data_IF_348091229119
#
_entry.id   IF_348091229119
#
_cell.length_a   1.000
_cell.length_b   1.000
_cell.length_c   1.000
_cell.angle_alpha   90.00
_cell.angle_beta   90.00
_cell.angle_gamma   90.00
#
_symmetry.space_group_name_H-M   'P 1'
#
loop_
_entity.id
_entity.type
_entity.pdbx_description
1 polymer ?
#
# COMPACT_ATOMS: atom_id res chain seq x y z
N UNK A 1 -1.11 -32.54 -43.08
CA UNK A 1 -0.02 -31.99 -44.01
C UNK A 1 0.85 -30.86 -42.60
N UNK A 2 2.25 -30.82 -42.92
CA UNK A 2 2.72 -30.11 -41.68
C UNK A 2 3.32 -28.95 -42.26
N UNK A 3 2.84 -27.70 -41.28
CA UNK A 3 3.56 -26.16 -41.82
C UNK A 3 4.01 -26.05 -40.37
N UNK A 4 5.60 -26.17 -40.00
CA UNK A 4 6.58 -25.56 -39.15
C UNK A 4 6.67 -24.02 -39.05
N UNK A 5 5.96 -23.01 -38.96
CA UNK A 5 6.40 -22.25 -39.06
C UNK A 5 7.96 -21.91 -37.82
N UNK A 6 9.20 -21.35 -38.74
CA UNK A 6 10.60 -21.07 -37.85
C UNK A 6 10.34 -20.06 -37.92
N UNK A 7 10.38 -19.06 -36.53
CA UNK A 7 10.47 -17.61 -36.29
C UNK A 7 12.14 -18.05 -35.42
N UNK A 8 13.37 -16.76 -36.20
CA UNK A 8 14.64 -16.73 -35.73
C UNK A 8 14.74 -16.66 -34.30
N UNK A 9 15.05 -16.97 -33.41
CA UNK A 9 16.26 -16.86 -32.66
C UNK A 9 17.26 -15.93 -32.88
N UNK A 10 17.09 -14.46 -32.32
CA UNK A 10 18.31 -13.54 -32.06
C UNK A 10 19.63 -14.05 -31.08
N UNK A 11 20.55 -13.32 -32.50
CA UNK A 11 22.22 -14.29 -31.70
C UNK A 11 22.34 -13.21 -30.29
N UNK A 12 22.97 -14.46 -29.40
CA UNK A 12 23.73 -13.76 -28.18
C UNK A 12 24.44 -12.68 -28.22
N UNK A 13 24.37 -11.82 -27.76
CA UNK A 13 25.22 -10.47 -27.16
C UNK A 13 25.83 -10.86 -25.77
N UNK A 14 27.23 -11.00 -26.21
CA UNK A 14 28.23 -10.70 -24.92
C UNK A 14 27.94 -9.70 -24.07
N UNK A 15 27.65 -9.65 -23.23
CA UNK A 15 27.25 -8.95 -22.05
C UNK A 15 28.31 -9.37 -21.23
N UNK A 16 29.23 -8.62 -20.79
CA UNK A 16 30.41 -9.33 -20.17
C UNK A 16 30.07 -8.53 -18.65
N UNK A 17 29.87 -9.33 -17.58
CA UNK A 17 29.51 -9.26 -15.93
C UNK A 17 30.38 -8.56 -15.22
N UNK A 18 29.86 -6.98 -15.06
CA UNK A 18 30.33 -5.67 -14.53
C UNK A 18 30.59 -6.13 -13.06
N UNK A 19 30.58 -7.39 -12.49
CA UNK A 19 31.12 -7.18 -10.79
C UNK A 19 32.27 -8.55 -10.93
N UNK A 20 33.84 -7.84 -10.93
CA UNK A 20 34.97 -8.30 -10.28
C UNK A 20 35.47 -7.21 -9.89
N UNK A 21 34.94 -8.16 -8.25
CA UNK A 21 36.22 -7.94 -6.73
C UNK A 21 37.34 -8.53 -7.08
N UNK A 22 38.43 -7.57 -7.52
CA UNK A 22 40.06 -8.81 -7.44
C UNK A 22 40.89 -7.55 -8.51
N UNK A 23 41.53 -6.68 -7.90
CA UNK A 23 42.53 -5.44 -8.45
C UNK A 23 43.44 -5.07 -7.39
N UNK A 24 43.32 -5.80 -6.31
CA UNK A 24 44.49 -5.41 -5.15
C UNK A 24 46.06 -5.10 -4.60
N UNK A 25 46.42 -5.97 -6.23
CA UNK A 25 48.19 -5.72 -6.23
C UNK A 25 48.76 -5.26 -7.43
N UNK A 26 49.43 -4.55 -7.09
CA UNK A 26 50.21 -3.49 -8.25
C UNK A 26 50.79 -3.74 -9.67
N UNK A 27 50.56 -2.99 -10.15
CA UNK A 27 51.99 -2.99 -11.37
C UNK A 27 52.01 -1.80 -12.07
N UNK A 28 53.49 -0.95 -11.91
CA UNK A 28 54.18 0.51 -12.41
C UNK A 28 53.51 0.67 -13.68
N UNK A 29 53.24 1.47 -13.92
CA UNK A 29 53.27 2.02 -14.86
C UNK A 29 52.19 3.41 -15.34
N UNK A 30 53.17 4.63 -15.76
CA UNK A 30 52.76 6.17 -15.65
C UNK A 30 51.39 6.54 -16.67
N UNK A 31 50.23 7.38 -16.57
CA UNK A 31 49.80 7.70 -17.36
C UNK A 31 48.98 8.43 -16.50
N UNK A 32 49.63 10.03 -16.20
CA UNK A 32 48.51 10.93 -15.49
C UNK A 32 47.60 11.51 -16.33
N UNK A 33 46.37 11.31 -15.79
CA UNK A 33 44.64 12.03 -16.57
C UNK A 33 44.38 12.83 -14.79
N UNK A 34 44.49 14.00 -15.42
CA UNK A 34 43.98 14.87 -14.07
C UNK A 34 42.84 15.17 -13.90
N UNK A 35 42.23 13.74 -12.77
CA UNK A 35 41.00 14.04 -11.78
C UNK A 35 41.11 15.17 -10.45
N UNK A 36 40.44 16.02 -10.97
CA UNK A 36 40.36 16.80 -9.76
C UNK A 36 40.12 16.21 -8.75
N UNK A 37 40.32 16.26 -7.13
CA UNK A 37 39.42 15.74 -5.98
C UNK A 37 38.30 16.81 -6.09
N UNK A 38 37.01 16.63 -5.78
CA UNK A 38 36.41 17.91 -5.38
C UNK A 38 36.88 18.34 -3.91
N UNK A 39 36.99 19.85 -4.16
CA UNK A 39 37.95 20.29 -2.63
C UNK A 39 37.04 20.16 -1.48
N UNK A 40 37.46 19.65 -0.09
CA UNK A 40 36.77 19.04 0.72
C UNK A 40 36.74 20.37 1.41
N UNK A 41 35.52 20.76 1.44
CA UNK A 41 34.95 21.74 2.57
C UNK A 41 35.36 21.16 4.10
N UNK A 42 36.36 22.08 4.85
CA UNK A 42 36.63 21.72 6.06
C UNK A 42 35.63 22.81 6.76
N UNK A 43 34.66 21.84 6.90
CA UNK A 43 33.82 22.19 8.43
C UNK A 43 34.15 22.61 9.49
N UNK A 44 34.68 23.39 9.39
CA UNK A 44 35.49 23.25 11.23
C UNK A 44 34.46 23.60 12.35
N UNK A 45 34.17 22.75 12.89
CA UNK A 45 33.80 22.91 14.42
C UNK A 45 33.59 22.17 15.54
N UNK A 46 34.91 21.91 16.07
CA UNK A 46 34.57 20.61 16.86
C UNK A 46 33.45 20.53 18.22
N UNK A 47 32.55 19.72 17.82
CA UNK A 47 31.75 19.29 18.10
C UNK A 47 32.36 18.10 18.90
N UNK A 48 32.50 18.19 20.75
CA UNK A 48 32.82 16.88 20.92
C UNK A 48 32.06 15.51 20.57
N UNK A 49 31.97 14.38 19.50
CA UNK A 49 31.11 13.33 18.95
C UNK A 49 31.75 12.65 19.68
N UNK A 50 31.80 11.58 20.74
CA UNK A 50 32.48 10.64 21.18
C UNK A 50 32.62 9.21 21.12
N UNK A 51 31.74 9.06 19.48
CA UNK A 51 31.63 8.20 18.81
C UNK A 51 32.56 8.26 17.43
N UNK A 52 33.82 7.78 17.46
CA UNK A 52 34.03 7.78 15.96
C UNK A 52 33.78 6.40 15.64
N UNK A 53 32.20 6.26 14.80
CA UNK A 53 32.23 4.99 14.11
C UNK A 53 33.32 4.69 12.72
N UNK A 54 33.92 3.57 12.44
CA UNK A 54 34.61 3.71 11.57
C UNK A 54 34.64 3.93 10.07
N UNK A 55 33.63 4.72 9.54
CA UNK A 55 33.33 5.49 8.48
C UNK A 55 33.33 6.75 8.94
N UNK A 56 33.33 7.54 9.70
CA UNK A 56 33.65 8.77 10.02
C UNK A 56 32.10 9.53 10.22
N UNK A 57 30.91 8.82 9.67
CA UNK A 57 29.66 9.03 9.36
C UNK A 57 28.76 8.83 10.36
N UNK A 58 27.66 9.57 11.15
CA UNK A 58 26.97 9.31 11.99
C UNK A 58 25.85 8.84 11.27
N UNK A 59 25.58 8.57 9.50
CA UNK A 59 24.20 8.17 9.05
C UNK A 59 24.94 7.52 7.70
N UNK A 60 23.34 6.54 7.50
CA UNK A 60 23.83 6.05 6.38
C UNK A 60 24.11 5.93 5.02
N UNK A 61 25.25 5.55 4.84
CA UNK A 61 25.87 6.28 2.76
C UNK A 61 24.49 6.51 1.78
N UNK A 62 23.46 5.50 1.94
CA UNK A 62 22.33 5.50 1.18
C UNK A 62 21.32 5.35 1.86
N UNK A 63 20.22 5.17 1.19
CA UNK A 63 18.56 5.34 1.55
C UNK A 63 18.27 4.00 2.14
N UNK A 64 17.54 3.64 3.28
CA UNK A 64 17.24 2.34 3.55
C UNK A 64 16.17 1.69 2.85
N UNK A 65 16.92 0.29 1.92
CA UNK A 65 16.31 -0.50 1.20
C UNK A 65 14.69 -0.79 1.51
N UNK A 66 14.18 -0.72 2.77
CA UNK A 66 12.98 -1.27 3.79
C UNK A 66 12.29 0.22 3.84
N UNK A 67 12.55 1.22 3.29
CA UNK A 67 11.85 2.77 3.36
C UNK A 67 11.07 2.55 5.21
N UNK A 68 10.25 3.41 4.87
CA UNK A 68 9.46 3.67 5.98
C UNK A 68 9.30 2.81 6.91
N UNK A 69 8.93 1.48 6.80
CA UNK A 69 9.45 0.25 7.11
C UNK A 69 10.57 -0.20 8.44
N UNK A 70 11.46 0.14 8.10
CA UNK A 70 12.18 0.16 8.81
C UNK A 70 13.37 1.10 9.39
N UNK A 71 13.59 2.01 9.08
CA UNK A 71 14.10 3.33 9.25
C UNK A 71 12.91 4.74 10.18
N UNK A 72 12.08 4.38 9.54
CA UNK A 72 10.95 5.50 10.16
C UNK A 72 10.87 6.72 9.14
N UNK A 73 10.67 7.85 9.81
CA UNK A 73 10.93 8.82 8.38
C UNK A 73 11.98 9.03 8.55
N UNK A 74 12.81 8.95 9.15
CA UNK A 74 14.10 9.16 8.88
C UNK A 74 15.97 8.23 8.61
N UNK A 75 15.44 8.03 6.91
CA UNK A 75 15.35 6.58 5.66
C UNK A 75 17.80 6.46 5.97
N UNK A 76 17.59 7.76 7.09
CA UNK A 76 19.37 7.82 7.32
C UNK A 76 19.85 7.71 8.54
N UNK A 77 18.74 7.66 9.66
CA UNK A 77 18.65 7.70 10.57
C UNK A 77 19.87 5.74 11.24
N UNK A 78 21.07 5.83 11.94
CA UNK A 78 22.01 4.90 12.47
C UNK A 78 21.62 4.55 13.67
N UNK A 79 20.67 3.20 13.44
CA UNK A 79 20.55 3.17 15.22
C UNK A 79 19.50 3.85 15.82
N UNK A 80 18.33 4.73 15.28
CA UNK A 80 17.40 5.53 16.46
C UNK A 80 18.42 6.72 17.16
N UNK A 81 19.49 6.86 16.62
CA UNK A 81 21.30 7.62 17.39
C UNK A 81 20.83 7.33 18.46
N UNK A 82 20.95 5.90 18.63
CA UNK A 82 21.60 5.31 19.99
C UNK A 82 21.76 3.92 19.58
N UNK A 83 23.61 4.60 18.92
CA UNK A 83 24.50 3.08 18.55
C UNK A 83 24.91 2.41 19.96
N UNK A 84 24.90 3.27 21.39
CA UNK A 84 25.49 2.36 22.40
C UNK A 84 24.60 1.10 22.57
N UNK A 85 23.36 1.16 22.56
CA UNK A 85 22.04 0.18 22.94
C UNK A 85 21.29 -0.48 22.20
N UNK A 86 21.54 -0.05 20.40
CA UNK A 86 21.12 -0.83 19.25
C UNK A 86 22.05 -1.31 18.33
N UNK A 87 21.80 -2.14 17.93
CA UNK A 87 23.04 -2.99 16.72
C UNK A 87 21.97 -2.76 15.24
N UNK A 88 22.44 -2.29 14.51
CA UNK A 88 21.88 -3.00 13.09
C UNK A 88 22.76 -3.69 12.24
N UNK A 89 22.75 -4.78 12.49
CA UNK A 89 23.92 -6.25 11.99
C UNK A 89 23.66 -5.90 10.18
N UNK A 90 22.69 -5.76 10.00
CA UNK A 90 22.83 -6.23 8.22
C UNK A 90 21.85 -4.37 7.36
N UNK A 91 21.72 -3.38 8.41
CA UNK A 91 21.50 -2.00 7.89
C UNK A 91 20.50 -2.33 7.03
N UNK A 92 19.45 -2.93 8.09
CA UNK A 92 17.91 -2.87 7.72
C UNK A 92 16.79 -2.84 8.95
N UNK A 93 17.98 -2.65 10.38
CA UNK A 93 17.08 -2.67 11.78
C UNK A 93 16.27 -3.28 11.70
N UNK A 94 16.61 -4.80 11.63
CA UNK A 94 15.51 -5.73 11.47
C UNK A 94 15.49 -6.49 13.08
N UNK A 95 15.77 -5.81 14.56
CA UNK A 95 15.22 -6.49 15.19
C UNK A 95 14.46 -5.92 16.54
N UNK A 96 14.00 -6.72 17.39
CA UNK A 96 13.80 -8.34 17.08
C UNK A 96 12.55 -8.77 15.97
N UNK A 97 13.23 -9.62 14.85
CA UNK A 97 11.97 -10.12 14.11
C UNK A 97 11.34 -9.27 13.23
N UNK A 98 11.52 -9.09 11.61
CA UNK A 98 10.24 -9.36 10.70
C UNK A 98 9.15 -9.94 11.36
N UNK A 99 8.00 -8.89 11.81
CA UNK A 99 6.77 -9.73 12.62
C UNK A 99 6.33 -10.14 11.31
N UNK A 100 6.45 -11.61 11.31
CA UNK A 100 5.71 -12.89 10.56
C UNK A 100 4.14 -12.03 10.22
N UNK A 101 4.25 -11.92 8.68
CA UNK A 101 3.17 -10.91 7.99
C UNK A 101 1.90 -11.91 8.49
N UNK A 102 1.83 -13.44 8.38
CA UNK A 102 0.37 -13.66 8.90
C UNK A 102 0.23 -13.46 10.37
N UNK A 103 0.78 -13.73 11.39
CA UNK A 103 0.96 -13.05 12.48
C UNK A 103 0.39 -11.76 12.86
N UNK A 104 1.05 -11.23 12.01
CA UNK A 104 0.58 -9.25 12.17
C UNK A 104 -0.29 -9.14 11.30
N UNK A 105 -0.66 -9.39 10.12
CA UNK A 105 -2.25 -9.45 9.78
C UNK A 105 -3.69 -10.29 10.28
N UNK A 106 -3.24 -11.20 11.01
CA UNK A 106 -4.01 -11.82 12.00
C UNK A 106 -4.33 -11.37 13.37
N UNK A 107 -3.77 -10.44 13.61
CA UNK A 107 -3.56 -9.60 15.07
C UNK A 107 -4.09 -8.34 14.60
N UNK A 108 -3.78 -7.47 13.54
CA UNK A 108 -4.81 -6.49 12.75
C UNK A 108 -6.44 -6.72 12.51
N UNK A 109 -6.99 -8.14 11.82
CA UNK A 109 -7.93 -8.57 11.86
C UNK A 109 -8.33 -8.56 13.09
N UNK A 110 -8.04 -9.36 14.49
CA UNK A 110 -8.74 -9.50 15.58
C UNK A 110 -8.78 -8.14 16.36
N UNK A 111 -8.27 -7.24 15.86
CA UNK A 111 -8.20 -5.87 16.65
C UNK A 111 -9.48 -4.88 15.57
N UNK A 112 -9.49 -5.24 14.64
CA UNK A 112 -10.82 -4.83 14.07
C UNK A 112 -11.93 -5.42 14.38
N UNK A 113 -12.16 -6.49 14.85
CA UNK A 113 -13.05 -7.37 14.74
C UNK A 113 -13.43 -7.44 16.50
N UNK A 114 -13.17 -6.21 17.16
CA UNK A 114 -13.53 -5.75 18.55
C UNK A 114 -14.18 -4.43 18.17
N UNK A 115 -14.01 -4.29 17.20
CA UNK A 115 -14.48 -2.76 16.79
C UNK A 115 -15.69 -2.46 15.48
N UNK A 116 -16.72 -2.61 15.10
CA UNK A 116 -17.51 -2.83 14.18
C UNK A 116 -18.47 -1.94 14.12
N UNK A 117 -18.87 -1.97 15.20
CA UNK A 117 -20.30 -1.06 15.76
C UNK A 117 -20.70 0.07 14.76
N UNK A 118 -19.63 0.83 14.08
CA UNK A 118 -19.49 1.92 13.60
C UNK A 118 -20.00 1.41 11.68
N UNK A 119 -19.96 0.24 11.52
CA UNK A 119 -20.33 0.50 10.13
C UNK A 119 -22.23 0.07 10.30
N UNK A 120 -22.83 -0.07 11.59
CA UNK A 120 -24.04 -0.40 11.43
C UNK A 120 -24.69 0.95 11.25
N UNK A 121 -24.26 1.95 11.63
CA UNK A 121 -24.52 3.59 11.09
C UNK A 121 -24.26 3.79 9.42
N UNK A 122 -23.41 2.99 8.89
CA UNK A 122 -23.56 3.50 7.40
C UNK A 122 -24.55 3.43 6.50
N UNK A 123 -24.55 4.32 5.90
CA UNK A 123 -25.61 4.16 4.40
C UNK A 123 -25.56 3.15 3.75
N UNK A 124 -26.76 2.02 3.46
CA UNK A 124 -26.53 1.28 1.98
C UNK A 124 -25.95 1.55 1.13
N UNK A 125 -26.10 0.76 0.37
CA UNK A 125 -25.46 0.80 -0.68
C UNK A 125 -26.60 1.21 -1.93
N UNK A 126 -26.91 2.47 -3.16
CA UNK A 126 -27.93 1.59 -3.85
C UNK A 126 -28.15 0.24 -4.51
N UNK A 127 -28.89 -0.87 -4.51
CA UNK A 127 -28.51 -1.99 -5.39
C UNK A 127 -27.96 -2.14 -7.05
N UNK A 128 -28.60 -0.48 -7.77
CA UNK A 128 -28.31 -0.37 -8.58
C UNK A 128 -28.19 1.10 -9.55
N UNK A 129 -26.71 1.53 -9.90
CA UNK A 129 -27.05 2.75 -10.61
C UNK A 129 -27.95 2.99 -11.62
N UNK A 130 -28.70 3.88 -11.94
CA UNK A 130 -29.39 4.20 -13.50
C UNK A 130 -28.40 5.18 -13.93
N UNK A 131 -28.08 4.97 -15.25
CA UNK A 131 -27.09 6.27 -16.36
C UNK A 131 -28.71 7.00 -16.34
N UNK A 132 -27.27 8.53 -15.85
CA UNK A 132 -28.81 9.56 -16.26
C UNK A 132 -28.30 10.14 -17.66
N UNK A 133 -26.74 10.34 -18.26
CA UNK A 133 -26.08 10.79 -19.13
C UNK A 133 -24.86 9.57 -19.27
N UNK A 134 -24.14 9.81 -20.73
CA UNK A 134 -22.92 8.82 -20.70
C UNK A 134 -21.80 9.68 -19.56
N UNK A 135 -21.29 8.33 -18.69
CA UNK A 135 -20.38 8.77 -17.57
C UNK A 135 -21.39 9.43 -16.77
N UNK A 136 -22.60 9.79 -16.43
CA UNK A 136 -23.28 10.34 -15.36
C UNK A 136 -24.31 8.96 -14.56
N UNK A 137 -24.07 8.57 -13.26
CA UNK A 137 -24.88 7.89 -12.92
C UNK A 137 -25.78 8.55 -11.40
N UNK A 138 -27.30 8.16 -11.89
CA UNK A 138 -28.34 8.88 -11.01
C UNK A 138 -28.07 7.54 -9.77
N UNK A 139 -27.91 8.46 -8.85
CA UNK A 139 -28.46 7.51 -7.45
C UNK A 139 -30.13 7.21 -7.33
N UNK A 140 -30.46 5.60 -7.21
CA UNK A 140 -31.86 5.44 -7.32
C UNK A 140 -32.67 5.57 -6.34
N UNK A 141 -31.89 5.75 -5.05
CA UNK A 141 -32.79 6.32 -3.82
C UNK A 141 -32.39 7.28 -2.64
N UNK A 142 -31.46 8.02 -2.99
CA UNK A 142 -31.20 9.69 -2.75
C UNK A 142 -30.66 9.72 -1.21
N UNK A 143 -30.29 8.33 -0.88
CA UNK A 143 -29.59 8.76 0.69
C UNK A 143 -28.56 9.12 1.08
N UNK A 144 -27.63 8.86 -0.25
CA UNK A 144 -26.58 9.18 -0.40
C UNK A 144 -26.07 10.92 -0.85
N UNK A 145 -26.00 12.14 0.20
CA UNK A 145 -26.11 13.88 -0.27
C UNK A 145 -24.99 13.75 -1.03
N UNK A 146 -24.66 13.85 -2.64
CA UNK A 146 -23.45 13.66 -3.08
C UNK A 146 -21.84 12.96 -2.74
N UNK A 147 -22.31 11.57 -3.58
CA UNK A 147 -21.51 11.12 -3.27
C UNK A 147 -19.92 11.09 -4.34
N UNK A 148 -18.98 10.77 -3.98
CA UNK A 148 -17.70 11.08 -4.39
C UNK A 148 -17.40 9.68 -5.13
N UNK A 149 -16.72 9.90 -6.25
CA UNK A 149 -15.63 8.94 -6.80
C UNK A 149 -14.94 8.33 -6.43
N UNK A 150 -14.49 6.57 -6.43
CA UNK A 150 -13.57 6.32 -5.81
C UNK A 150 -12.83 5.51 -7.42
N UNK A 151 -11.73 5.11 -6.88
CA UNK A 151 -11.20 4.59 -8.02
C UNK A 151 -11.59 2.79 -8.69
N UNK A 152 -12.41 2.80 -9.42
CA UNK A 152 -12.60 1.23 -9.99
C UNK A 152 -11.29 0.22 -10.37
N UNK A 153 -10.15 0.55 -10.21
CA UNK A 153 -8.80 0.14 -11.02
C UNK A 153 -8.42 -0.95 -9.48
N UNK A 154 -9.01 -0.82 -8.35
CA UNK A 154 -8.64 -1.36 -7.78
C UNK A 154 -9.61 -2.50 -7.13
N UNK A 155 -10.73 -2.27 -8.08
CA UNK A 155 -12.02 -3.25 -7.89
C UNK A 155 -12.61 -4.19 -9.18
N UNK A 156 -11.50 -5.65 -8.97
CA UNK A 156 -11.64 -6.45 -10.23
C UNK A 156 -13.56 -6.53 -10.73
N UNK A 157 -13.59 -6.31 -11.99
CA UNK A 157 -14.99 -6.04 -12.41
C UNK A 157 -15.88 -4.70 -12.28
N UNK A 158 -15.51 -4.20 -11.28
CA UNK A 158 -16.35 -2.77 -11.27
C UNK A 158 -16.14 -1.75 -12.34
N UNK A 159 -17.24 -0.99 -13.02
CA UNK A 159 -16.90 -0.17 -14.08
C UNK A 159 -16.98 1.55 -13.10
N UNK A 160 -17.53 1.24 -12.07
CA UNK A 160 -17.47 2.06 -11.53
C UNK A 160 -18.02 2.31 -9.55
N UNK A 161 -17.22 3.11 -8.74
CA UNK A 161 -16.94 3.06 -8.04
C UNK A 161 -17.38 4.33 -6.94
N UNK A 162 -18.20 4.35 -5.95
CA UNK A 162 -18.85 5.87 -5.08
C UNK A 162 -18.39 5.26 -4.03
N UNK A 163 -18.22 7.22 -3.28
CA UNK A 163 -18.36 6.62 -1.50
C UNK A 163 -19.30 7.28 -0.89
N UNK A 164 -19.64 7.37 0.13
CA UNK A 164 -20.88 8.24 0.69
C UNK A 164 -19.66 8.86 1.65
N UNK A 165 -20.65 10.47 1.21
CA UNK A 165 -19.72 11.22 2.18
C UNK A 165 -20.17 11.67 3.44
N UNK A 166 -19.09 11.80 4.68
CA UNK A 166 -19.86 12.54 6.26
C UNK A 166 -19.09 13.81 5.86
N UNK A 167 -19.85 14.99 5.95
CA UNK A 167 -18.52 16.19 5.91
C UNK A 167 -17.91 16.48 7.20
N UNK A 168 -18.03 15.83 8.17
CA UNK A 168 -16.91 16.13 9.47
C UNK A 168 -16.30 14.61 9.55
N UNK A 169 -15.62 13.91 8.44
CA UNK A 169 -14.08 12.90 8.91
C UNK A 169 -15.14 11.85 9.21
N UNK A 170 -15.38 11.44 9.00
CA UNK A 170 -15.55 9.45 9.96
C UNK A 170 -15.80 8.96 9.15
N UNK A 171 -16.33 7.91 9.32
CA UNK A 171 -16.97 6.38 8.55
C UNK A 171 -17.63 6.87 6.99
N UNK A 172 -17.14 5.84 6.11
CA UNK A 172 -17.82 6.03 4.35
C UNK A 172 -17.89 4.47 4.36
N UNK A 173 -19.28 4.73 3.81
CA UNK A 173 -19.34 3.17 2.64
C UNK A 173 -18.73 3.13 1.36
N UNK A 174 -18.35 2.59 0.61
CA UNK A 174 -18.10 2.49 -0.79
C UNK A 174 -18.79 1.40 -1.90
N UNK A 175 -19.33 1.62 -2.29
CA UNK A 175 -20.27 1.09 -3.49
C UNK A 175 -19.42 0.75 -4.60
N UNK A 176 -19.38 -0.48 -5.22
CA UNK A 176 -18.54 -0.66 -6.61
C UNK A 176 -19.70 -1.41 -7.37
N UNK A 177 -19.95 -1.13 -8.76
CA UNK A 177 -21.09 -1.34 -9.76
C UNK A 177 -20.47 -1.95 -10.81
N UNK A 178 -21.09 -3.26 -11.29
CA UNK A 178 -20.21 -3.64 -12.39
C UNK A 178 -21.11 -3.13 -14.10
N UNK A 179 -20.65 -2.96 -15.24
CA UNK A 179 -20.87 -2.44 -16.08
C UNK A 179 -22.19 -2.20 -16.80
N UNK A 180 -23.03 -3.39 -16.16
CA UNK A 180 -24.82 -2.95 -16.61
C UNK A 180 -25.62 -2.30 -15.28
N UNK A 181 -24.33 -1.92 -14.22
CA UNK A 181 -25.09 -0.69 -12.85
C UNK A 181 -25.31 -1.48 -12.07
N UNK A 182 -25.34 -2.79 -11.86
CA UNK A 182 -25.45 -3.15 -10.99
C UNK A 182 -24.39 -3.59 -9.38
N UNK A 183 -24.87 -3.47 -8.56
CA UNK A 183 -23.85 -3.65 -7.18
C UNK A 183 -23.32 -5.07 -6.97
N UNK A 184 -21.96 -4.88 -7.01
CA UNK A 184 -20.82 -5.81 -7.43
C UNK A 184 -20.76 -6.16 -4.97
N UNK A 185 -21.68 -7.31 -4.66
CA UNK A 185 -21.36 -7.30 -3.17
C UNK A 185 -20.61 -8.20 -3.20
N UNK A 186 -21.84 -9.69 -3.20
CA UNK A 186 -21.30 -11.12 -3.60
C UNK A 186 -21.62 -11.93 -4.14
N UNK A 187 -21.07 -13.39 -4.48
CA UNK A 187 -21.77 -13.87 -4.89
C UNK A 187 -21.84 -14.83 -4.64
N UNK A 188 -22.92 -15.61 -5.77
CA UNK A 188 -23.83 -16.96 -6.01
C UNK A 188 -23.36 -18.05 -4.70
N UNK A 189 -21.79 -18.19 -4.20
CA UNK A 189 -21.78 -18.85 -3.28
C UNK A 189 -21.72 -18.29 -1.73
N UNK A 190 -22.36 -16.91 -1.97
CA UNK A 190 -22.45 -16.72 -0.69
C UNK A 190 -21.02 -15.50 -0.13
N UNK A 191 -20.07 -15.64 -1.03
CA UNK A 191 -18.62 -14.96 -0.73
C UNK A 191 -18.70 -13.82 -1.18
N UNK A 192 -18.12 -12.70 -0.07
CA UNK A 192 -17.84 -11.65 -1.01
C UNK A 192 -16.78 -11.57 -2.53
N UNK A 193 -18.18 -10.67 -3.48
CA UNK A 193 -17.18 -10.78 -4.08
C UNK A 193 -15.54 -9.67 -4.20
N UNK A 194 -14.82 -10.12 -5.04
CA UNK A 194 -13.50 -9.39 -4.90
C UNK A 194 -13.32 -8.01 -5.26
N UNK A 195 -14.67 -7.42 -6.63
CA UNK A 195 -14.32 -6.36 -6.67
C UNK A 195 -15.93 -5.49 -6.11
N UNK A 196 -16.18 -5.93 -4.85
CA UNK A 196 -16.92 -5.30 -4.25
C UNK A 196 -16.38 -3.79 -3.33
N UNK A 197 -16.68 -2.89 -3.27
CA UNK A 197 -16.85 -1.58 -2.20
C UNK A 197 -16.77 -2.40 -1.24
N UNK A 198 -16.03 -1.65 -0.40
CA UNK A 198 -16.12 -2.13 1.19
C UNK A 198 -16.16 -0.75 2.27
N UNK A 199 -16.79 -1.01 3.36
CA UNK A 199 -16.36 0.18 4.04
C UNK A 199 -15.16 0.81 4.19
N UNK A 200 -15.14 2.04 5.02
CA UNK A 200 -13.90 3.08 5.13
C UNK A 200 -13.89 3.13 6.47
N UNK A 201 -13.40 2.90 7.40
CA UNK A 201 -13.35 3.40 9.58
C UNK A 201 -13.15 4.97 9.35
N UNK A 202 -11.80 5.17 8.08
CA UNK A 202 -12.12 6.72 7.64
C UNK A 202 -12.29 7.34 6.26
N UNK A 203 -13.20 7.85 6.07
CA UNK A 203 -13.49 8.59 4.71
C UNK A 203 -12.48 9.35 3.96
N UNK A 204 -11.87 9.68 2.91
CA UNK A 204 -10.68 10.11 2.66
C UNK A 204 -11.19 12.05 2.48
N UNK A 205 -11.63 12.51 3.54
CA UNK A 205 -12.46 13.77 3.07
C UNK A 205 -11.24 14.97 3.31
N UNK A 206 -10.47 15.29 2.35
CA UNK A 206 -9.71 16.41 2.66
C UNK A 206 -8.26 15.72 3.16
N UNK A 207 -6.98 17.08 3.25
CA UNK A 207 -5.70 16.43 3.32
C UNK A 207 -5.19 15.57 4.58
N UNK A 208 -6.12 15.84 5.89
CA UNK A 208 -5.71 15.35 6.75
C UNK A 208 -6.56 14.05 7.49
N UNK A 209 -7.75 13.52 6.69
CA UNK A 209 -8.72 12.69 6.93
C UNK A 209 -7.97 11.49 6.01
N UNK A 210 -7.17 12.24 4.61
CA UNK A 210 -6.64 11.48 4.14
C UNK A 210 -5.49 10.37 4.64
N UNK A 211 -4.79 11.02 4.88
CA UNK A 211 -3.93 10.86 5.66
C UNK A 211 -4.08 9.39 6.87
N UNK A 212 -5.07 10.14 7.72
CA UNK A 212 -6.12 9.11 8.32
C UNK A 212 -6.22 7.85 8.04
N UNK A 213 -7.11 7.86 6.53
CA UNK A 213 -7.81 7.16 5.84
C UNK A 213 -6.49 5.77 5.20
N UNK A 214 -5.56 6.35 5.27
CA UNK A 214 -4.03 5.77 4.66
C UNK A 214 -3.74 5.00 5.92
N UNK A 215 -3.57 5.22 7.50
CA UNK A 215 -3.31 4.83 8.04
C UNK A 215 -3.91 3.76 8.88
N UNK A 216 -5.70 3.93 8.76
CA UNK A 216 -6.36 3.37 9.19
C UNK A 216 -6.98 2.03 7.93
N UNK A 217 -7.07 2.54 6.83
CA UNK A 217 -7.94 1.51 5.84
C UNK A 217 -6.58 0.59 4.84
N UNK A 218 -5.38 1.62 4.48
CA UNK A 218 -5.12 1.69 3.66
C UNK A 218 -3.82 0.72 3.90
N UNK A 219 -3.11 0.94 4.72
CA UNK A 219 -1.61 0.51 5.45
C UNK A 219 -1.69 -0.65 5.84
N UNK A 220 -2.82 -0.87 6.52
CA UNK A 220 -2.39 -2.77 6.53
C UNK A 220 -3.14 -3.60 5.72
N UNK A 221 -3.75 -3.27 4.66
CA UNK A 221 -4.47 -3.54 3.44
C UNK A 221 -3.59 -4.03 2.59
N UNK A 222 -2.61 -3.03 2.02
CA UNK A 222 -1.44 -3.09 1.51
C UNK A 222 -0.53 -3.89 1.83
N UNK A 223 -0.43 -3.89 3.25
CA UNK A 223 1.13 -4.33 3.91
C UNK A 223 0.84 -6.22 3.69
N UNK A 224 -0.73 -6.31 3.95
CA UNK A 224 -1.01 -7.65 3.93
C UNK A 224 -1.63 -8.61 2.48
N UNK A 225 -2.16 -7.48 1.59
CA UNK A 225 -1.98 -8.10 0.14
C UNK A 225 -0.68 -8.53 -0.29
N UNK A 226 0.37 -7.29 -0.39
CA UNK A 226 2.04 -7.65 -0.44
C UNK A 226 2.70 -8.87 -0.06
N UNK A 227 2.71 -9.59 1.27
CA UNK A 227 2.62 -10.81 2.10
C UNK A 227 2.13 -11.75 1.85
N UNK A 228 0.77 -11.72 1.85
CA UNK A 228 -0.26 -13.01 1.88
C UNK A 228 -0.87 -13.12 0.64
N UNK A 229 -1.31 -12.23 -0.57
CA UNK A 229 -1.72 -12.31 -1.58
C UNK A 229 -2.85 -11.77 -1.80
N UNK A 230 -3.69 -12.12 -3.19
CA UNK A 230 -4.82 -11.12 -3.25
C UNK A 230 -6.11 -12.55 -2.44
N UNK A 231 -6.03 -13.58 -2.14
CA UNK A 231 -6.96 -14.30 -1.61
C UNK A 231 -7.23 -14.27 -0.42
N UNK A 232 -6.21 -12.96 0.61
CA UNK A 232 -6.37 -12.67 1.97
C UNK A 232 -7.53 -11.72 2.16
N UNK A 233 -8.09 -10.89 0.86
CA UNK A 233 -9.11 -10.11 0.97
C UNK A 233 -10.09 -10.73 0.95
N UNK A 234 -10.45 -11.98 0.50
CA UNK A 234 -11.80 -12.09 0.76
C UNK A 234 -11.88 -12.96 1.51
N UNK A 235 -11.05 -13.37 1.81
CA UNK A 235 -10.34 -14.91 3.43
C UNK A 235 -10.75 -13.70 4.69
N UNK A 236 -10.35 -12.92 4.74
CA UNK A 236 -9.79 -12.18 6.07
C UNK A 236 -10.31 -10.78 6.09
N UNK A 237 -10.01 -10.03 5.07
CA UNK A 237 -10.05 -8.32 4.82
C UNK A 237 -11.64 -8.05 5.51
N UNK A 238 -12.47 -8.73 4.02
CA UNK A 238 -13.52 -8.67 4.09
C UNK A 238 -14.72 -9.27 5.18
N UNK A 239 -13.56 -9.48 6.59
CA UNK A 239 -14.68 -10.21 7.13
C UNK A 239 -14.52 -8.47 8.37
N UNK A 240 -13.83 -7.76 8.41
CA UNK A 240 -14.24 -6.49 9.18
C UNK A 240 -13.83 -5.54 8.33
N UNK A 241 -14.16 -5.49 7.09
CA UNK A 241 -14.66 -4.55 6.14
C UNK A 241 -15.65 -4.97 4.57
N UNK A 242 -16.96 -5.80 5.47
CA UNK A 242 -17.47 -6.27 4.77
C UNK A 242 -18.13 -5.56 3.07
N UNK A 243 -18.53 -5.76 2.28
CA UNK A 243 -19.55 -5.33 1.87
C UNK A 243 -20.87 -5.39 1.96
N UNK A 244 -21.24 -3.89 1.78
CA UNK A 244 -22.82 -3.60 1.71
C UNK A 244 -23.52 -4.40 0.88
N UNK A 245 -25.14 -4.99 1.34
CA UNK A 245 -25.77 -5.67 0.44
C UNK A 245 -26.55 -5.18 -0.35
N UNK A 246 -26.44 -3.69 -0.10
CA UNK A 246 -27.60 -2.99 -1.23
C UNK A 246 -28.96 -2.85 -0.30
N UNK A 247 -29.27 -1.81 -0.72
CA UNK A 247 -30.70 -1.35 -0.14
C UNK A 247 -31.83 -2.55 -0.37
N UNK A 248 -32.05 -3.42 0.88
CA UNK A 248 -33.16 -4.16 1.38
C UNK A 248 -34.52 -3.66 0.83
N UNK A 249 -35.17 -3.41 -0.21
CA UNK A 249 -36.66 -2.83 -0.83
C UNK A 249 -37.49 -3.39 0.36
N UNK A 250 -37.13 -4.49 1.20
CA UNK A 250 -38.35 -4.97 2.43
C UNK A 250 -37.75 -5.10 3.87
N UNK A 251 -36.75 -3.89 3.98
CA UNK A 251 -36.80 -3.41 5.19
C UNK A 251 -37.64 -2.26 6.20
N UNK A 252 -38.83 -1.56 4.98
CA UNK A 252 -39.93 -0.50 5.35
C UNK A 252 -41.14 -1.31 5.76
N UNK A 253 -40.85 -2.67 6.16
CA UNK A 253 -42.95 -3.20 6.87
C UNK A 253 -42.33 -4.30 7.91
N UNK A 254 -42.01 -3.86 8.87
CA UNK A 254 -42.42 -4.46 10.06
C UNK A 254 -42.60 -3.67 11.37
N UNK A 255 -43.48 -2.82 11.29
CA UNK A 255 -44.03 -2.12 12.41
C UNK A 255 -44.93 -3.02 12.38
#
# INVERSE_FOLDING_TARGET
MVALNTAYAPSETQTQPKNRVGDFFCGVGDCAGKNRPATRNRIGENGLTLTIIASGRPVWPSRDPIEEFGGGLNLYAFTLNNPLVFMDADGRWIWPFRSDPKKKCAKWIQQELNDLDWIDDLPDCPNKLTQKCENEWNQPDGNWSKPKPADPNYHPGAKTCLRSTNNKGGPGQQCCYADDGNLLSYNPDGKPHPGAGTPDARAPEGPIDTIAHYFKDVKMFSYCVKNLGDQWIVDQYMRVRPPNRGTDLNRGTNL
#
